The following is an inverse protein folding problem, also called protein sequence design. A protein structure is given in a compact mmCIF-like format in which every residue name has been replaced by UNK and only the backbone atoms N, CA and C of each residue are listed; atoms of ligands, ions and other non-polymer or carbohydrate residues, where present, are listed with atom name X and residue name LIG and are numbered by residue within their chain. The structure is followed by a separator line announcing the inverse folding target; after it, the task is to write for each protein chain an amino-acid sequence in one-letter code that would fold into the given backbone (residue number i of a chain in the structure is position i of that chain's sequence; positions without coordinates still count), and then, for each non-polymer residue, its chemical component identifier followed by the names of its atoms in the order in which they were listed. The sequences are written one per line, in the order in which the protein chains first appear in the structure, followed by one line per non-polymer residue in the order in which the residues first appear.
data_IF_556711802318
#
_entry.id   IF_556711802318
#
_cell.length_a   1.000
_cell.length_b   1.000
_cell.length_c   1.000
_cell.angle_alpha   90.00
_cell.angle_beta   90.00
_cell.angle_gamma   90.00
#
_symmetry.space_group_name_H-M   'P 1'
#
loop_
_entity.id
_entity.type
_entity.pdbx_description
1 polymer ?
#
# COMPACT_ATOMS: atom_id res chain seq x y z
N UNK A 1 -23.69 17.85 -16.09
CA UNK A 1 -22.89 16.49 -15.78
C UNK A 1 -21.83 16.71 -14.77
N UNK A 2 -21.48 16.84 -13.22
CA UNK A 2 -20.81 17.40 -12.60
C UNK A 2 -19.54 16.22 -13.19
N UNK A 3 -18.30 15.86 -13.83
CA UNK A 3 -17.35 15.08 -13.54
C UNK A 3 -16.98 15.15 -12.23
N UNK A 4 -17.37 14.13 -11.91
CA UNK A 4 -17.24 14.12 -10.21
C UNK A 4 -15.80 13.97 -10.15
N UNK A 5 -14.96 14.71 -8.91
CA UNK A 5 -13.88 14.67 -8.75
C UNK A 5 -13.20 13.48 -8.52
N UNK A 6 -12.48 12.66 -9.51
CA UNK A 6 -11.74 11.36 -9.51
C UNK A 6 -10.51 11.39 -8.81
N UNK A 7 -10.09 12.70 -7.69
CA UNK A 7 -9.22 12.77 -6.94
C UNK A 7 -8.72 10.99 -6.68
N UNK A 8 -7.29 10.65 -7.26
CA UNK A 8 -6.90 9.65 -6.76
C UNK A 8 -6.86 9.47 -5.10
N UNK A 9 -7.44 8.91 -3.95
CA UNK A 9 -6.74 8.74 -2.84
C UNK A 9 -5.32 7.98 -2.49
N UNK A 10 -5.04 9.19 -1.96
CA UNK A 10 -3.40 8.56 -1.58
C UNK A 10 -3.47 8.13 -0.51
N UNK A 11 -2.25 7.19 -0.08
CA UNK A 11 -2.23 6.82 1.15
C UNK A 11 -0.93 6.67 1.35
N UNK A 12 -0.44 7.63 2.64
CA UNK A 12 0.90 7.45 3.04
C UNK A 12 1.59 6.30 3.50
N UNK A 13 3.11 5.56 2.74
CA UNK A 13 3.12 4.26 3.23
C UNK A 13 5.16 4.44 3.41
N UNK A 14 4.90 5.52 4.07
CA UNK A 14 6.17 6.19 4.85
C UNK A 14 7.29 6.91 3.67
N UNK A 15 7.80 7.88 4.59
CA UNK A 15 9.16 8.44 3.71
C UNK A 15 8.65 9.55 2.87
N UNK A 16 7.37 10.10 2.37
CA UNK A 16 7.20 10.83 1.18
C UNK A 16 6.26 10.05 0.29
N UNK A 17 6.51 8.29 0.41
CA UNK A 17 5.91 7.41 -0.33
C UNK A 17 4.56 7.21 0.03
N UNK A 18 3.64 7.00 -1.44
CA UNK A 18 2.36 6.89 -1.27
C UNK A 18 1.80 6.00 -2.15
N UNK A 19 0.98 5.27 -2.34
CA UNK A 19 0.46 4.10 -2.79
C UNK A 19 -1.39 4.78 -3.30
N UNK A 20 -1.54 4.63 -4.46
CA UNK A 20 -3.15 4.43 -4.62
C UNK A 20 -3.91 3.31 -4.23
N UNK A 21 -5.03 4.15 -3.21
CA UNK A 21 -5.39 3.14 -2.38
C UNK A 21 -6.63 2.13 -3.52
N UNK A 22 -7.49 2.44 -4.03
CA UNK A 22 -7.95 1.94 -5.16
C UNK A 22 -7.25 0.85 -5.90
N UNK A 23 -5.79 0.79 -5.71
CA UNK A 23 -5.23 -0.47 -6.26
C UNK A 23 -4.14 -1.27 -5.55
N UNK A 24 -4.92 -0.97 -4.08
CA UNK A 24 -4.49 -1.88 -3.21
C UNK A 24 -5.11 -2.54 -2.73
N UNK A 25 -5.02 -4.04 -2.69
CA UNK A 25 -5.35 -5.34 -2.87
C UNK A 25 -5.57 -5.94 -1.27
N UNK A 26 -3.89 -6.22 -0.92
CA UNK A 26 -4.11 -6.68 0.77
C UNK A 26 -2.92 -6.07 1.35
N UNK A 27 -2.54 -5.50 2.51
CA UNK A 27 -1.89 -5.13 3.76
C UNK A 27 -1.59 -6.38 4.30
N UNK A 28 -0.21 -6.57 4.84
CA UNK A 28 0.40 -7.78 5.18
C UNK A 28 1.46 -7.86 6.35
N UNK A 29 1.69 -8.21 6.87
CA UNK A 29 3.07 -8.55 7.54
C UNK A 29 4.38 -9.57 7.38
N UNK A 30 5.48 -9.23 7.07
CA UNK A 30 6.75 -9.67 6.43
C UNK A 30 7.05 -11.13 6.98
N UNK A 31 6.34 -11.17 7.98
CA UNK A 31 7.18 -11.86 9.23
C UNK A 31 7.08 -13.94 8.83
N UNK A 32 6.06 -14.04 8.28
CA UNK A 32 6.20 -15.76 7.55
C UNK A 32 7.07 -16.19 6.34
N UNK A 33 7.47 -17.51 5.97
CA UNK A 33 8.04 -17.78 5.46
C UNK A 33 7.66 -17.70 3.84
N UNK A 34 5.99 -17.65 3.80
CA UNK A 34 5.58 -17.36 2.42
C UNK A 34 5.66 -16.24 2.38
N UNK A 35 5.76 -15.31 3.12
CA UNK A 35 5.95 -13.50 2.69
C UNK A 35 7.43 -13.16 2.22
N UNK A 36 8.21 -14.42 2.98
CA UNK A 36 9.52 -14.24 2.02
C UNK A 36 9.59 -14.59 0.75
N UNK A 37 9.07 -15.86 0.63
CA UNK A 37 8.81 -16.48 -0.79
C UNK A 37 7.80 -14.82 -1.84
N UNK A 38 6.64 -14.32 -1.59
CA UNK A 38 6.32 -13.68 -2.17
C UNK A 38 7.41 -12.16 -2.63
N UNK A 39 7.71 -11.77 -1.61
CA UNK A 39 9.18 -10.96 -1.78
C UNK A 39 9.91 -11.42 -3.20
N UNK A 40 10.70 -12.57 -2.80
CA UNK A 40 11.56 -12.63 -3.78
C UNK A 40 11.19 -13.22 -4.68
N UNK A 41 9.38 -13.93 -5.09
CA UNK A 41 9.48 -13.90 -6.46
C UNK A 41 8.60 -12.73 -7.13
N UNK A 42 8.47 -11.80 -6.52
CA UNK A 42 8.58 -10.46 -6.90
C UNK A 42 9.71 -9.67 -7.16
N UNK A 43 10.77 -9.42 -6.88
CA UNK A 43 11.78 -9.42 -7.22
C UNK A 43 12.97 -10.14 -8.09
N UNK A 44 12.56 -11.42 -8.08
CA UNK A 44 13.07 -12.16 -10.22
C UNK A 44 11.79 -11.67 -10.77
N UNK A 45 10.70 -11.26 -10.46
CA UNK A 45 9.65 -10.80 -11.50
C UNK A 45 9.86 -9.30 -11.89
N UNK A 46 10.96 -8.65 -11.24
CA UNK A 46 10.70 -7.26 -11.70
C UNK A 46 10.06 -6.26 -11.21
N UNK A 47 8.94 -6.87 -9.79
CA UNK A 47 7.53 -6.15 -9.31
C UNK A 47 7.79 -5.75 -8.25
N UNK A 48 8.99 -5.89 -7.45
CA UNK A 48 9.52 -5.33 -6.22
C UNK A 48 9.70 -3.86 -6.07
N UNK A 49 9.23 -3.32 -5.26
CA UNK A 49 9.12 -1.78 -4.93
C UNK A 49 9.27 -1.39 -4.06
N UNK A 50 10.76 -0.92 -3.37
CA UNK A 50 11.09 -0.82 -2.28
C UNK A 50 10.98 0.63 -1.88
N UNK A 51 9.87 0.63 -0.94
CA UNK A 51 9.65 1.91 0.17
C UNK A 51 10.49 2.67 1.35
N UNK A 52 11.31 1.14 1.85
CA UNK A 52 11.58 1.10 3.21
C UNK A 52 12.74 2.71 3.56
N UNK A 53 13.47 3.00 2.47
CA UNK A 53 14.55 4.03 2.26
C UNK A 53 15.76 2.85 3.52
N UNK A 54 16.13 2.09 3.22
CA UNK A 54 17.07 1.20 3.59
C UNK A 54 16.27 0.51 5.17
N UNK A 55 14.85 0.58 5.92
CA UNK A 55 14.93 0.26 6.80
C UNK A 55 14.52 -1.09 6.66
N UNK A 56 14.27 -1.71 8.09
CA UNK A 56 13.82 -2.86 8.49
C UNK A 56 12.02 -2.96 7.78
N UNK A 57 12.21 -3.89 6.93
CA UNK A 57 10.34 -4.11 5.68
C UNK A 57 9.47 -4.13 7.52
N UNK A 58 8.25 -3.64 7.64
CA UNK A 58 7.29 -3.76 8.67
C UNK A 58 6.07 -4.12 8.36
N UNK A 59 5.90 -3.97 6.80
CA UNK A 59 4.36 -4.36 6.03
C UNK A 59 4.84 -4.37 5.11
N UNK A 60 4.16 -5.40 3.77
CA UNK A 60 4.01 -6.09 2.34
C UNK A 60 2.24 -5.29 2.29
N UNK A 61 2.53 -4.46 1.07
CA UNK A 61 1.46 -4.10 0.22
C UNK A 61 1.51 -4.66 -1.42
N UNK A 62 0.19 -5.34 -1.00
CA UNK A 62 -0.12 -6.56 -2.44
C UNK A 62 -1.05 -5.34 -3.17
N UNK A 63 -0.72 -5.20 -4.56
CA UNK A 63 -1.55 -4.61 -5.34
C UNK A 63 -2.10 -5.31 -6.40
N UNK A 64 -2.79 -4.69 -7.31
CA UNK A 64 -3.88 -5.46 -8.24
C UNK A 64 -3.53 -5.72 -9.36
N UNK A 65 -2.19 -4.81 -9.74
CA UNK A 65 -1.24 -5.52 -10.79
C UNK A 65 -0.23 -6.41 -10.51
N UNK A 66 -0.13 -6.86 -9.19
CA UNK A 66 0.58 -7.61 -8.88
C UNK A 66 2.06 -7.26 -8.12
N UNK A 67 2.13 -6.01 -8.22
CA UNK A 67 3.43 -5.79 -8.00
C UNK A 67 3.38 -5.45 -6.36
N UNK A 68 4.47 -5.41 -5.63
CA UNK A 68 4.45 -5.89 -3.69
C UNK A 68 5.47 -4.64 -3.76
N UNK A 69 4.74 -3.96 -2.64
CA UNK A 69 5.72 -2.68 -1.98
C UNK A 69 5.88 -3.35 -0.76
N UNK A 70 7.58 -2.46 -0.50
CA UNK A 70 7.83 -3.05 0.92
C UNK A 70 7.21 -1.69 1.78
N UNK A 71 7.45 -1.25 2.57
CA UNK A 71 7.95 -0.45 3.72
C UNK A 71 7.83 -0.29 4.76
N UNK A 72 8.88 0.45 5.84
CA UNK A 72 9.04 0.35 6.98
C UNK A 72 7.88 1.03 7.93
N UNK A 73 6.56 1.39 7.56
CA UNK A 73 5.58 1.45 8.28
C UNK A 73 5.11 0.72 8.71
N UNK A 74 4.22 0.38 10.15
CA UNK A 74 3.80 -0.83 10.78
C UNK A 74 2.28 -1.05 9.81
N UNK A 75 1.80 -2.49 9.56
CA UNK A 75 0.83 -2.98 8.77
C UNK A 75 -0.43 -2.25 9.10
N UNK A 76 -0.72 -2.25 10.74
CA UNK A 76 -1.64 -1.27 11.30
C UNK A 76 -1.78 0.26 10.86
N UNK A 77 -0.59 0.78 10.69
CA UNK A 77 -0.90 2.05 10.75
C UNK A 77 -1.18 2.36 9.12
N UNK A 78 -0.87 1.72 8.36
CA UNK A 78 -1.07 1.34 7.34
C UNK A 78 -2.40 1.64 6.70
N UNK A 79 -3.08 0.35 7.46
CA UNK A 79 -4.43 0.15 7.92
C UNK A 79 -5.50 0.77 7.81
N UNK A 80 -5.00 1.66 8.91
CA UNK A 80 -5.73 2.86 9.68
C UNK A 80 -5.85 4.29 8.93
N UNK A 81 -4.68 4.53 8.00
CA UNK A 81 -4.47 5.37 7.14
C UNK A 81 -5.53 5.29 5.76
N UNK A 82 -5.57 3.81 5.48
CA UNK A 82 -6.33 3.34 4.54
C UNK A 82 -8.29 3.72 4.70
N UNK A 83 -8.31 3.16 6.11
CA UNK A 83 -9.86 3.52 6.34
C UNK A 83 -9.56 5.20 6.99
N UNK A 84 -8.95 5.83 7.04
CA UNK A 84 -9.33 7.29 7.25
C UNK A 84 -9.44 8.17 5.67
N UNK A 85 -9.16 7.31 5.23
CA UNK A 85 -8.64 7.97 3.38
C UNK A 85 -10.30 7.74 2.55
N UNK A 86 -10.67 6.72 2.87
CA UNK A 86 -11.68 6.38 2.43
C UNK A 86 -13.18 6.84 3.25
N UNK A 87 -13.51 7.16 4.49
CA UNK A 87 -14.06 7.70 4.92
C UNK A 87 -14.24 9.40 4.49
N UNK A 88 -12.98 9.58 4.36
CA UNK A 88 -13.12 11.29 3.57
C UNK A 88 -13.79 11.16 1.97
N UNK A 89 -13.57 10.24 1.59
CA UNK A 89 -14.33 10.21 0.15
C UNK A 89 -15.82 9.96 0.24
N UNK A 90 -16.19 8.96 1.31
CA UNK A 90 -17.53 8.74 1.88
C UNK A 90 -18.10 9.96 2.69
N UNK A 91 -17.75 11.17 3.15
CA UNK A 91 -18.18 12.71 4.05
C UNK A 91 -18.31 13.42 2.86
N UNK A 92 -17.76 13.36 1.59
CA UNK A 92 -17.52 14.68 0.36
C UNK A 92 -19.16 13.96 -0.33
N UNK A 93 -20.13 12.81 -0.18
CA UNK A 93 -21.41 12.52 -0.46
C UNK A 93 -22.24 12.82 -0.03
N UNK A 94 -22.40 13.16 1.56
CA UNK A 94 -23.41 13.73 2.16
C UNK A 94 -23.92 15.30 1.65
#
# INVERSE_FOLDING_TARGET
MKKGDLSPVLVNIGFGNVVAASKVVAIVTPGSAPMKRLREEAKKGGRLIDATEGRRTRSIIVTDSNHIILSAIQAETITQRFLEGKEALAGEEE
#
